data_IF_775911282321
#
_entry.id   IF_775911282321
#
_cell.length_a   1.000
_cell.length_b   1.000
_cell.length_c   1.000
_cell.angle_alpha   90.00
_cell.angle_beta   90.00
_cell.angle_gamma   90.00
#
_symmetry.space_group_name_H-M   'P 1'
#
loop_
_entity.id
_entity.type
_entity.pdbx_description
1 polymer ?
#
# COMPACT_ATOMS: atom_id res chain seq x y z
N UNK A 1 3.70 13.79 4.48
CA UNK A 1 4.55 12.35 3.72
C UNK A 1 4.15 11.21 4.10
N UNK A 2 3.92 10.43 3.37
CA UNK A 2 3.81 9.06 3.23
C UNK A 2 4.93 7.90 3.03
N UNK A 3 5.09 6.67 3.93
CA UNK A 3 5.72 6.33 4.36
C UNK A 3 5.83 4.62 4.55
N UNK A 4 6.43 3.60 4.07
CA UNK A 4 6.28 1.75 4.19
C UNK A 4 6.97 1.41 3.59
N UNK A 5 6.92 0.01 3.39
CA UNK A 5 7.68 -1.12 3.62
C UNK A 5 7.51 -1.31 2.28
N UNK A 6 8.47 -1.72 1.31
CA UNK A 6 8.47 -2.08 -0.11
C UNK A 6 9.25 -3.53 -0.14
N UNK A 7 8.42 -4.89 -0.46
CA UNK A 7 8.94 -5.91 -0.58
C UNK A 7 8.57 -6.62 -1.38
N UNK A 8 9.88 -6.92 -2.67
CA UNK A 8 9.76 -7.28 -4.19
C UNK A 8 10.51 -8.56 -4.33
N UNK A 9 10.19 -9.63 -4.99
CA UNK A 9 10.90 -10.94 -4.90
C UNK A 9 9.91 -11.34 -6.50
N UNK A 10 11.53 -12.32 -7.57
CA UNK A 10 11.00 -12.35 -8.91
C UNK A 10 11.84 -13.40 -9.34
N UNK A 11 11.14 -13.83 -10.15
CA UNK A 11 12.06 -15.49 -11.11
C UNK A 11 11.48 -15.26 -12.13
N UNK A 12 12.08 -15.03 -13.57
CA UNK A 12 12.08 -14.66 -14.80
C UNK A 12 11.31 -13.70 -15.65
N UNK A 13 10.14 -14.29 -16.41
CA UNK A 13 9.05 -13.28 -16.28
C UNK A 13 8.43 -12.79 -15.28
N UNK A 14 8.18 -13.76 -14.07
CA UNK A 14 7.34 -12.95 -12.79
C UNK A 14 7.71 -12.42 -11.86
N UNK A 15 7.38 -11.48 -11.23
CA UNK A 15 7.94 -10.44 -10.27
C UNK A 15 6.65 -9.83 -9.57
N UNK A 16 6.95 -10.29 -8.24
CA UNK A 16 5.99 -9.66 -7.41
C UNK A 16 6.27 -8.74 -6.36
N UNK A 17 5.13 -8.21 -6.02
CA UNK A 17 5.55 -7.08 -5.31
C UNK A 17 4.35 -6.76 -4.30
N UNK A 18 4.72 -6.72 -2.95
CA UNK A 18 4.15 -6.27 -1.97
C UNK A 18 4.55 -4.82 -1.36
N UNK A 19 3.23 -3.44 -1.63
CA UNK A 19 3.95 -2.46 -0.43
C UNK A 19 2.82 -2.20 0.98
N UNK A 20 3.32 -2.37 1.73
CA UNK A 20 2.67 -1.67 3.12
C UNK A 20 2.88 0.05 3.46
N UNK A 21 2.22 0.66 3.58
CA UNK A 21 1.77 2.17 4.42
C UNK A 21 2.02 2.16 5.58
N UNK A 22 3.07 2.45 6.22
CA UNK A 22 2.78 2.37 7.62
C UNK A 22 1.90 3.72 8.53
N UNK A 23 1.77 4.26 7.73
CA UNK A 23 0.94 5.48 8.74
C UNK A 23 -0.26 5.83 7.53
N UNK A 24 -0.90 6.52 8.40
CA UNK A 24 -2.72 6.88 8.13
C UNK A 24 -2.16 7.31 6.47
N UNK A 25 -3.35 6.83 5.59
CA UNK A 25 -3.66 7.57 4.24
C UNK A 25 -4.11 8.89 4.50
N UNK A 26 -5.45 9.14 5.35
CA UNK A 26 -5.88 10.47 5.73
C UNK A 26 -5.65 11.19 7.02
N UNK A 27 -5.33 12.19 6.93
CA UNK A 27 -5.13 13.46 7.61
C UNK A 27 -6.17 12.88 9.23
N UNK A 28 -5.08 13.32 10.92
CA UNK A 28 -5.79 12.77 11.84
C UNK A 28 -7.46 13.85 11.63
N UNK A 29 -7.61 14.66 11.09
CA UNK A 29 -8.40 15.70 10.95
C UNK A 29 -9.95 15.32 10.08
N UNK A 30 -9.53 14.31 9.66
CA UNK A 30 -10.81 13.76 8.58
C UNK A 30 -11.82 12.56 10.12
N UNK A 31 -12.74 12.61 9.48
CA UNK A 31 -13.77 11.74 10.26
C UNK A 31 -14.95 11.27 9.51
N UNK A 32 -15.43 9.78 9.83
CA UNK A 32 -16.38 9.40 9.44
C UNK A 32 -17.29 10.27 9.59
N UNK A 33 -18.50 9.87 9.48
CA UNK A 33 -19.77 10.50 9.52
C UNK A 33 -20.53 10.38 10.89
N UNK A 34 -20.02 9.10 11.35
CA UNK A 34 -20.72 8.33 13.07
C UNK A 34 -19.40 9.78 13.72
N UNK A 35 -18.83 10.62 13.51
CA UNK A 35 -17.38 11.40 14.51
C UNK A 35 -16.44 10.33 14.72
N UNK A 36 -15.94 9.07 14.19
CA UNK A 36 -14.69 8.45 14.76
C UNK A 36 -13.51 8.61 13.44
N UNK A 37 -12.38 8.76 14.29
CA UNK A 37 -11.07 8.97 13.13
C UNK A 37 -11.06 7.70 12.29
N UNK A 38 -10.72 8.56 10.81
CA UNK A 38 -10.62 7.16 10.31
C UNK A 38 -9.15 6.68 10.15
N UNK A 39 -8.62 5.89 10.66
CA UNK A 39 -7.57 5.04 10.62
C UNK A 39 -7.34 3.83 9.24
N UNK A 40 -6.97 4.27 8.04
CA UNK A 40 -6.95 3.35 7.20
C UNK A 40 -5.47 3.18 6.86
N UNK A 41 -4.60 2.67 6.31
CA UNK A 41 -3.43 2.30 5.63
C UNK A 41 -3.74 1.56 4.59
N UNK A 42 -2.56 2.07 3.98
CA UNK A 42 -2.23 1.53 2.52
C UNK A 42 -1.56 0.17 1.98
N UNK A 43 -2.15 -0.16 1.38
CA UNK A 43 -1.95 -1.95 1.26
C UNK A 43 -1.53 -1.75 -0.66
N UNK A 44 -0.70 -1.88 -1.31
CA UNK A 44 -0.28 -2.53 -2.36
C UNK A 44 0.70 -3.73 -3.22
N UNK A 45 -0.65 -4.34 -3.64
CA UNK A 45 0.01 -5.47 -4.28
C UNK A 45 -0.02 -5.74 -5.80
N UNK A 46 0.79 -6.31 -6.10
CA UNK A 46 0.90 -6.79 -7.64
C UNK A 46 2.18 -7.44 -8.44
N UNK A 47 1.87 -7.73 -9.61
CA UNK A 47 2.84 -8.94 -10.57
C UNK A 47 2.64 -7.99 -11.70
N UNK A 48 4.29 -8.21 -12.29
CA UNK A 48 4.77 -7.92 -13.10
C UNK A 48 5.03 -8.59 -13.74
N UNK A 49 4.58 -9.03 -15.40
CA UNK A 49 4.71 -10.32 -16.22
C UNK A 49 5.34 -9.48 -17.25
N UNK A 50 6.21 -10.20 -17.97
CA UNK A 50 6.99 -9.41 -19.12
C UNK A 50 7.18 -10.53 -20.25
N UNK A 51 6.58 -10.08 -21.37
CA UNK A 51 6.22 -11.22 -22.41
C UNK A 51 7.36 -10.54 -23.40
N UNK A 52 8.19 -11.81 -24.07
CA UNK A 52 8.93 -11.70 -25.29
C UNK A 52 8.36 -11.64 -26.89
#
# INVERSE_FOLDING_TARGET
>A
LQYGTYLAAGYNTWNVYIYYGLNPLFKSSVKTISGQNVNIQTINAGLIFYIL
#
